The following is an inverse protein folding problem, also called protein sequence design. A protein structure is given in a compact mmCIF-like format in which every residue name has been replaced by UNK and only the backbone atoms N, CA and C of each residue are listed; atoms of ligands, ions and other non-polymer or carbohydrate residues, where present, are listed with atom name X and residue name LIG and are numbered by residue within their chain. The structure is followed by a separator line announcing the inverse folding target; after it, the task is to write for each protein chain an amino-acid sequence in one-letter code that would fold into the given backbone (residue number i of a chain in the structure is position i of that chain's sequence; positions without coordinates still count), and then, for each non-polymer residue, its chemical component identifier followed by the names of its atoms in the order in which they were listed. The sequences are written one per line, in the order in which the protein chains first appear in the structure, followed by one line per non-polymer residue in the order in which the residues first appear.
data_IF_575491711975
#
_entry.id   IF_575491711975
#
_cell.length_a   1.000
_cell.length_b   1.000
_cell.length_c   1.000
_cell.angle_alpha   90.00
_cell.angle_beta   90.00
_cell.angle_gamma   90.00
#
_symmetry.space_group_name_H-M   'P 1'
#
loop_
_entity.id
_entity.type
_entity.pdbx_description
1 polymer ?
#
# COMPACT_ATOMS: atom_id res chain seq x y z
N UNK A 1 1.61 -7.05 -3.82
CA UNK A 1 0.13 -6.40 -3.39
C UNK A 1 -1.28 -6.59 -3.46
N UNK A 2 -2.23 -6.76 -4.68
CA UNK A 2 -3.34 -6.95 -4.62
C UNK A 2 -3.10 -8.40 -5.17
N UNK A 3 -2.64 -9.11 -5.57
CA UNK A 3 -2.52 -10.38 -5.68
C UNK A 3 -2.20 -11.45 -4.31
N UNK A 4 -1.42 -10.13 -3.64
CA UNK A 4 -1.29 -11.26 -2.16
C UNK A 4 -2.14 -10.58 -1.22
N UNK A 5 -2.95 -9.23 -1.60
CA UNK A 5 -4.13 -8.94 -0.70
C UNK A 5 -5.48 -9.45 -0.84
N UNK A 6 -5.65 -10.04 -2.19
CA UNK A 6 -6.86 -10.66 -2.71
C UNK A 6 -7.33 -12.06 -2.04
N UNK A 7 -6.92 -12.83 -1.63
CA UNK A 7 -6.93 -14.20 -0.97
C UNK A 7 -6.71 -13.70 0.50
N UNK A 8 -6.40 -12.68 0.90
CA UNK A 8 -6.75 -11.95 2.34
C UNK A 8 -7.74 -11.30 3.12
N UNK A 9 -8.21 -10.67 1.60
CA UNK A 9 -9.79 -10.32 1.80
C UNK A 9 -10.91 -10.68 1.66
N UNK A 10 -11.02 -11.57 1.21
CA UNK A 10 -11.62 -12.68 0.24
C UNK A 10 -11.42 -14.33 0.84
N UNK A 11 -11.54 -14.40 1.97
CA UNK A 11 -11.28 -15.65 2.76
C UNK A 11 -10.67 -16.17 3.41
N UNK A 12 -9.03 -15.34 3.55
CA UNK A 12 -8.16 -15.51 4.59
C UNK A 12 -8.00 -14.69 5.57
N UNK A 13 -8.65 -13.88 5.96
CA UNK A 13 -8.77 -12.90 7.11
C UNK A 13 -8.46 -13.43 8.56
N UNK A 14 -9.29 -14.45 8.65
CA UNK A 14 -9.05 -15.06 10.26
C UNK A 14 -7.62 -15.79 9.65
N UNK A 15 -7.15 -15.79 8.96
CA UNK A 15 -5.69 -16.22 8.70
C UNK A 15 -4.28 -15.54 9.10
N UNK A 16 -4.78 -14.31 8.76
CA UNK A 16 -3.86 -13.08 8.30
C UNK A 16 -4.20 -12.47 10.19
N UNK A 17 -5.05 -12.51 10.77
CA UNK A 17 -5.03 -12.19 12.09
C UNK A 17 -4.32 -12.89 12.73
N UNK A 18 -4.39 -14.43 12.84
CA UNK A 18 -3.89 -15.47 13.63
C UNK A 18 -2.50 -15.43 12.91
N UNK A 19 -1.82 -15.09 12.28
CA UNK A 19 -0.97 -14.63 11.97
C UNK A 19 0.30 -13.72 12.63
N UNK A 20 -0.56 -12.57 12.60
CA UNK A 20 -0.27 -11.03 13.39
C UNK A 20 -0.46 -11.58 14.75
N UNK A 21 -1.61 -12.02 15.23
CA UNK A 21 -1.30 -12.66 16.71
C UNK A 21 0.12 -13.95 16.77
N UNK A 22 0.12 -14.47 16.15
CA UNK A 22 1.33 -15.24 16.23
C UNK A 22 3.01 -14.66 16.62
N UNK A 23 2.90 -13.30 16.07
CA UNK A 23 3.99 -12.67 15.52
C UNK A 23 3.83 -11.66 16.99
N UNK A 24 2.94 -11.52 18.11
CA UNK A 24 3.05 -10.82 19.24
C UNK A 24 2.46 -9.55 19.29
N UNK A 25 1.95 -9.34 17.78
CA UNK A 25 1.11 -8.01 18.09
C UNK A 25 -0.50 -8.37 17.91
N UNK A 26 -1.36 -7.20 18.06
CA UNK A 26 -2.96 -7.64 18.30
C UNK A 26 -3.31 -8.02 16.89
N UNK A 27 -4.49 -8.77 17.46
CA UNK A 27 -4.72 -9.51 16.02
C UNK A 27 -5.46 -8.41 14.96
N UNK A 28 -6.15 -7.36 15.69
CA UNK A 28 -6.94 -6.17 14.79
C UNK A 28 -6.09 -5.85 13.90
N UNK A 29 -5.01 -5.89 14.46
CA UNK A 29 -3.73 -4.73 13.05
C UNK A 29 -4.20 -6.03 11.87
N UNK A 30 -4.20 -7.19 11.89
CA UNK A 30 -4.05 -8.03 10.74
C UNK A 30 -5.47 -7.41 9.36
N UNK A 31 -6.57 -6.99 10.36
CA UNK A 31 -8.02 -6.45 9.37
C UNK A 31 -6.83 -4.76 8.66
N UNK A 32 -6.13 -4.17 9.46
CA UNK A 32 -5.39 -2.96 8.55
C UNK A 32 -4.19 -3.92 7.63
N UNK A 33 -3.55 -4.77 7.92
CA UNK A 33 -2.62 -5.19 7.01
C UNK A 33 -3.52 -5.65 5.58
N UNK A 34 -4.63 -6.54 5.88
CA UNK A 34 -5.30 -7.05 4.46
C UNK A 34 -6.00 -6.08 3.80
N UNK A 35 -6.25 -4.97 4.49
CA UNK A 35 -7.18 -3.63 3.97
C UNK A 35 -5.62 -2.69 2.92
N UNK A 36 -4.90 -2.64 3.95
CA UNK A 36 -3.68 -1.94 3.09
C UNK A 36 -3.14 -2.74 2.13
N UNK A 37 -2.54 -3.86 1.84
CA UNK A 37 -2.09 -4.83 0.64
C UNK A 37 -3.37 -4.79 -0.22
N UNK A 38 -4.71 -4.62 -0.04
CA UNK A 38 -5.71 -4.77 -1.30
C UNK A 38 -6.35 -3.02 -1.81
N UNK A 39 -6.52 -2.72 -0.48
CA UNK A 39 -6.98 -1.24 -1.05
C UNK A 39 -6.49 0.07 -1.19
N UNK A 40 -4.84 -0.86 -0.35
CA UNK A 40 -3.90 0.59 -0.78
C UNK A 40 -2.77 0.10 -1.97
N UNK A 41 -2.74 -0.93 -2.18
CA UNK A 41 -2.76 -1.18 -3.77
C UNK A 41 -3.32 -0.80 -4.85
N UNK A 42 -4.26 -0.77 -4.95
CA UNK A 42 -5.61 -0.03 -5.64
C UNK A 42 -5.39 1.37 -5.93
N UNK A 43 -5.67 2.14 -4.84
CA UNK A 43 -5.81 3.54 -4.28
C UNK A 43 -3.88 4.41 -5.13
N UNK A 44 -3.19 3.43 -4.69
CA UNK A 44 -2.28 3.95 -5.46
C UNK A 44 -2.17 3.87 -7.14
N UNK A 45 -2.66 2.43 -7.31
CA UNK A 45 -3.17 2.39 -8.88
C UNK A 45 -3.96 3.65 -9.69
N UNK A 46 -5.03 4.00 -8.90
CA UNK A 46 -6.10 4.93 -9.21
C UNK A 46 -5.18 6.00 -8.74
N UNK A 47 -4.22 6.60 -7.93
CA UNK A 47 -3.56 7.82 -7.93
C UNK A 47 -4.51 8.59 -7.05
N UNK A 48 -4.69 8.32 -6.49
CA UNK A 48 -6.14 8.63 -5.03
C UNK A 48 -5.69 8.64 -3.71
N UNK A 49 -5.32 10.14 -3.28
CA UNK A 49 -4.93 9.52 -1.97
C UNK A 49 -3.38 8.99 -1.99
N UNK A 50 -2.54 9.40 -2.95
CA UNK A 50 -1.80 8.40 -2.97
C UNK A 50 -0.32 8.13 -2.12
N UNK A 51 0.10 9.70 -1.10
CA UNK A 51 0.35 10.03 -0.32
C UNK A 51 0.09 8.77 1.35
N UNK A 52 -1.24 8.33 1.35
CA UNK A 52 -1.60 8.14 2.64
C UNK A 52 -1.49 6.59 2.04
N UNK A 53 -2.47 6.26 1.24
CA UNK A 53 -2.14 5.19 0.30
C UNK A 53 -0.68 4.00 0.37
N UNK A 54 0.72 5.28 -0.01
CA UNK A 54 1.86 4.82 -0.39
C UNK A 54 2.33 4.84 1.20
N UNK A 55 2.13 5.83 1.94
CA UNK A 55 2.41 5.52 3.40
C UNK A 55 1.97 4.07 4.16
N UNK A 56 0.84 3.63 4.37
CA UNK A 56 0.35 2.46 4.71
C UNK A 56 0.64 1.38 3.83
N UNK A 57 1.11 1.17 2.53
CA UNK A 57 1.83 0.08 1.92
C UNK A 57 3.39 -0.36 2.35
N UNK A 58 3.79 1.14 2.41
CA UNK A 58 5.66 1.43 3.10
C UNK A 58 5.34 0.85 4.52
N UNK A 59 4.73 1.27 5.58
CA UNK A 59 4.33 0.41 7.22
C UNK A 59 4.35 -1.16 6.79
N UNK A 60 3.31 -1.42 5.92
CA UNK A 60 2.83 -3.06 5.85
C UNK A 60 4.09 -3.52 5.07
N UNK A 61 5.23 -3.35 4.44
CA UNK A 61 6.31 -3.86 3.87
C UNK A 61 7.26 -3.51 4.74
N UNK A 62 7.55 -2.52 5.52
CA UNK A 62 8.42 -2.96 6.48
C UNK A 62 7.96 -4.09 7.85
N UNK A 63 7.07 -3.95 8.40
CA UNK A 63 6.67 -4.65 9.27
C UNK A 63 6.50 -6.30 8.56
N UNK A 64 6.18 -6.65 7.49
CA UNK A 64 6.69 -7.62 6.39
C UNK A 64 7.64 -8.17 6.26
N UNK A 65 8.88 -7.62 6.20
CA UNK A 65 10.48 -7.34 6.05
C UNK A 65 10.59 -8.28 7.55
N UNK A 66 10.32 -7.09 8.46
CA UNK A 66 11.11 -7.48 9.85
C UNK A 66 10.45 -8.91 10.54
N UNK A 67 9.56 -8.99 10.18
CA UNK A 67 8.87 -10.64 11.03
C UNK A 67 8.57 -11.68 10.27
N UNK A 68 8.80 -11.32 8.71
CA UNK A 68 8.66 -12.51 7.57
C UNK A 68 9.81 -13.06 7.50
N UNK A 69 10.18 -11.86 6.75
CA UNK A 69 11.65 -12.09 5.45
C UNK A 69 12.72 -11.81 6.02
N UNK A 70 13.02 -11.72 7.43
CA UNK A 70 14.44 -10.96 8.28
C UNK A 70 15.31 -12.52 8.18
N UNK A 71 14.29 -13.84 8.63
CA UNK A 71 15.46 -14.93 8.89
C UNK A 71 15.66 -15.51 7.48
N UNK A 72 15.12 -15.16 5.99
CA UNK A 72 15.03 -15.84 5.11
C UNK A 72 16.31 -15.29 3.56
N UNK A 73 16.82 -14.04 4.64
CA UNK A 73 17.98 -13.70 3.83
C UNK A 73 17.69 -12.93 2.93
N UNK A 74 18.80 -12.27 2.08
CA UNK A 74 18.15 -11.28 0.84
C UNK A 74 17.90 -11.49 -0.29
N UNK A 75 18.13 -12.87 -0.51
CA UNK A 75 18.24 -13.65 -2.20
C UNK A 75 17.53 -14.81 -1.56
N UNK A 76 16.26 -15.29 -3.08
CA UNK A 76 16.01 -16.25 -3.06
C UNK A 76 14.44 -16.45 -2.92
N UNK A 77 13.75 -16.98 -3.23
CA UNK A 77 12.24 -17.15 -3.43
C UNK A 77 11.11 -16.20 -2.49
N UNK A 78 11.89 -16.44 -0.81
CA UNK A 78 11.53 -15.86 0.06
C UNK A 78 12.13 -14.80 0.77
N UNK A 79 13.21 -14.53 0.08
CA UNK A 79 13.68 -13.11 0.16
C UNK A 79 13.42 -11.88 0.31
N UNK A 80 14.36 -11.34 0.99
CA UNK A 80 13.05 -9.68 1.64
C UNK A 80 13.81 -8.62 0.60
N UNK A 81 14.21 -8.99 -0.67
CA UNK A 81 14.51 -7.92 -1.82
C UNK A 81 13.02 -6.93 -2.63
N UNK A 82 12.10 -8.58 -2.84
CA UNK A 82 10.52 -7.74 -3.53
C UNK A 82 10.25 -6.91 -1.93
N UNK A 83 9.92 -7.56 -1.13
CA UNK A 83 9.00 -6.30 -0.03
C UNK A 83 10.07 -5.38 0.02
N UNK A 84 11.40 -5.14 0.01
CA UNK A 84 12.24 -3.83 -0.09
C UNK A 84 11.90 -3.19 -1.03
N UNK A 85 12.18 -3.49 -2.34
CA UNK A 85 12.04 -2.62 -3.40
C UNK A 85 10.08 -2.26 -3.76
N UNK A 86 9.43 -2.62 -3.04
CA UNK A 86 8.10 -2.20 -2.74
C UNK A 86 7.85 -0.79 -2.06
N UNK A 87 8.68 -1.30 -0.69
CA UNK A 87 9.22 -0.08 0.47
C UNK A 87 9.77 1.08 -0.62
N UNK A 88 10.51 0.73 -1.01
CA UNK A 88 11.27 1.94 -1.55
C UNK A 88 10.69 2.44 -2.53
N UNK A 89 9.77 2.11 -3.45
CA UNK A 89 9.10 2.78 -4.38
C UNK A 89 7.64 3.26 -3.54
N UNK A 90 6.88 2.86 -2.47
CA UNK A 90 5.93 3.38 -1.38
C UNK A 90 6.72 4.99 -1.18
N UNK A 91 7.80 4.70 -0.89
CA UNK A 91 8.73 5.89 0.35
C UNK A 91 8.78 7.00 -0.93
N UNK A 92 9.21 6.44 -2.07
CA UNK A 92 9.55 7.57 -3.09
C UNK A 92 7.92 8.16 -3.63
N UNK A 93 7.19 7.36 -3.47
CA UNK A 93 5.47 8.19 -4.00
C UNK A 93 4.89 8.79 -2.30
N UNK A 94 5.24 8.68 -1.23
CA UNK A 94 5.28 9.88 -0.22
C UNK A 94 5.42 10.95 -0.32
N UNK A 95 6.97 11.23 -1.11
CA UNK A 95 7.38 12.57 -1.11
C UNK A 95 7.01 12.91 -2.81
N UNK A 96 7.21 11.82 -3.36
CA UNK A 96 7.17 12.80 -5.24
C UNK A 96 5.06 12.69 -5.34
N UNK A 97 4.42 11.67 -4.70
CA UNK A 97 3.34 11.60 -4.69
C UNK A 97 2.85 11.30 -6.13
N UNK A 98 1.72 11.27 -6.07
CA UNK A 98 1.60 10.00 -7.44
C UNK A 98 1.22 10.64 -9.37
N UNK A 99 1.75 12.09 -8.70
CA UNK A 99 2.51 12.71 -10.29
C UNK A 99 1.52 13.46 -11.03
N UNK A 100 1.18 13.72 -12.38
CA UNK A 100 0.24 14.31 -12.96
C UNK A 100 -0.27 13.10 -14.19
N UNK A 101 -0.48 12.04 -13.92
CA UNK A 101 -1.54 11.23 -14.34
C UNK A 101 -2.51 10.62 -13.21
N UNK A 102 -2.48 11.33 -12.28
CA UNK A 102 -3.02 10.59 -11.13
C UNK A 102 -4.51 11.60 -10.88
N UNK A 103 -5.41 10.28 -11.08
CA UNK A 103 -6.75 10.92 -10.65
C UNK A 103 -6.92 12.63 -9.64
N UNK A 104 -6.07 12.14 -8.58
CA UNK A 104 -6.33 13.28 -7.89
C UNK A 104 -5.71 14.32 -9.01
N UNK A 105 -4.76 14.43 -9.07
CA UNK A 105 -4.12 15.82 -10.09
C UNK A 105 -5.24 16.16 -11.50
N UNK A 106 -5.97 15.08 -12.01
CA UNK A 106 -6.79 15.21 -12.76
C UNK A 106 -8.16 15.99 -12.41
N UNK A 107 -8.39 15.55 -11.09
CA UNK A 107 -9.75 16.45 -10.46
C UNK A 107 -9.36 17.36 -10.27
N UNK A 108 -8.26 17.87 -9.82
CA UNK A 108 -7.73 19.54 -9.61
C UNK A 108 -7.83 20.23 -10.69
N UNK A 109 -7.24 19.58 -11.72
CA UNK A 109 -7.16 20.07 -12.63
C UNK A 109 -8.34 20.57 -13.52
N UNK A 110 -9.23 19.80 -13.56
CA UNK A 110 -10.53 19.61 -13.62
C UNK A 110 -11.55 20.88 -13.17
N UNK A 111 -11.04 21.14 -11.94
CA UNK A 111 -11.89 22.79 -11.02
C UNK A 111 -11.21 23.29 -11.48
N UNK A 112 -10.28 23.71 -12.06
CA UNK A 112 -9.37 25.01 -12.16
C UNK A 112 -9.77 25.28 -13.37
N UNK A 113 -9.59 24.56 -14.22
CA UNK A 113 -10.19 24.73 -16.15
C UNK A 113 -11.88 24.92 -15.89
N UNK A 114 -12.89 24.74 -14.51
CA UNK A 114 -14.00 24.92 -15.09
C UNK A 114 -14.22 26.48 -14.25
N UNK A 115 -13.27 26.80 -13.03
CA UNK A 115 -13.34 28.49 -12.37
C UNK A 115 -12.84 29.06 -13.45
N UNK A 116 -11.99 28.90 -14.45
CA UNK A 116 -11.61 29.95 -15.77
C UNK A 116 -12.42 30.38 -16.63
N UNK A 117 -13.36 29.37 -16.47
CA UNK A 117 -14.60 29.51 -18.34
C UNK A 117 -15.54 29.80 -17.67
N UNK A 118 -15.80 30.30 -15.81
CA UNK A 118 -17.10 30.94 -15.77
C UNK A 118 -16.64 32.38 -15.44
N UNK A 119 -15.58 33.08 -15.57
CA UNK A 119 -14.91 34.20 -15.18
C UNK A 119 -14.86 35.17 -16.65
N UNK A 120 -14.97 34.22 -17.65
CA UNK A 120 -15.05 34.85 -19.12
C UNK A 120 -16.26 34.89 -19.50
#
# INVERSE_FOLDING_TARGET
MIGHGYPKVFGGLQHTVAMVSHLGLPGWLGYLVAGAEFFGGILVIAGLFTRVAALAICIDMVVAIALVHWKAGLLGDKGYQFPLSLAAMAFALIFFGGGPAALDALIWRGTARAKVRRTR
#
